data_IF_010235551464
#
_entry.id   IF_010235551464
#
_cell.length_a   1.000
_cell.length_b   1.000
_cell.length_c   1.000
_cell.angle_alpha   90.00
_cell.angle_beta   90.00
_cell.angle_gamma   90.00
#
_symmetry.space_group_name_H-M   'P 1'
#
loop_
_entity.id
_entity.type
_entity.pdbx_description
1 polymer ?
#
# COMPACT_ATOMS: atom_id res chain seq x y z
N UNK A 1 3.22 -20.24 -11.82
CA UNK A 1 3.26 -18.79 -11.93
C UNK A 1 4.71 -18.65 -12.71
N UNK A 2 4.42 -18.06 -14.16
CA UNK A 2 5.62 -17.61 -14.59
C UNK A 2 6.14 -16.54 -14.03
N UNK A 3 7.17 -15.90 -13.56
CA UNK A 3 7.22 -14.42 -13.31
C UNK A 3 7.15 -13.33 -14.26
N UNK A 4 7.09 -13.84 -15.29
CA UNK A 4 5.57 -12.64 -16.23
C UNK A 4 4.90 -12.27 -15.72
N UNK A 5 4.08 -13.19 -15.26
CA UNK A 5 2.51 -13.07 -14.79
C UNK A 5 2.93 -12.21 -13.09
N UNK A 6 4.27 -11.50 -12.48
CA UNK A 6 4.07 -10.84 -11.77
C UNK A 6 3.87 -9.67 -11.59
N UNK A 7 3.46 -8.59 -11.41
CA UNK A 7 3.17 -7.24 -11.13
C UNK A 7 4.06 -6.61 -10.65
N UNK A 8 5.04 -5.96 -10.59
CA UNK A 8 6.05 -5.36 -9.23
C UNK A 8 6.13 -3.90 -9.64
N UNK A 9 5.35 -2.64 -8.63
CA UNK A 9 5.06 -1.48 -8.86
C UNK A 9 5.01 -1.10 -7.64
N UNK A 10 4.62 0.09 -7.11
CA UNK A 10 4.48 0.85 -6.00
C UNK A 10 3.42 2.41 -5.95
N UNK A 11 3.14 2.26 -4.89
CA UNK A 11 2.40 3.71 -5.33
C UNK A 11 2.11 4.13 -3.22
N UNK A 12 2.37 5.39 -3.65
CA UNK A 12 2.45 6.27 -2.38
C UNK A 12 3.22 7.37 -2.77
N UNK A 13 2.98 8.10 -1.25
CA UNK A 13 3.63 9.84 -1.05
C UNK A 13 5.42 9.51 -1.63
N UNK A 14 6.01 10.16 -2.14
CA UNK A 14 7.50 10.26 -1.90
C UNK A 14 7.76 12.18 -1.86
N UNK A 15 8.72 12.33 -0.65
CA UNK A 15 8.97 13.18 -0.37
C UNK A 15 9.39 14.63 -1.44
N UNK A 16 10.35 13.85 -2.51
CA UNK A 16 10.65 14.65 -3.48
C UNK A 16 10.33 14.60 -4.63
N UNK A 17 9.12 13.78 -4.64
CA UNK A 17 7.86 14.36 -5.77
C UNK A 17 6.53 15.59 -5.29
N UNK A 18 6.60 15.69 -3.94
CA UNK A 18 5.35 16.54 -3.58
C UNK A 18 4.19 16.37 -3.38
N UNK A 19 3.85 14.86 -4.03
CA UNK A 19 2.36 14.06 -4.29
C UNK A 19 2.70 13.14 -4.78
N UNK A 20 1.46 12.23 -4.26
CA UNK A 20 1.46 10.61 -5.10
C UNK A 20 1.65 10.13 -5.64
N UNK A 21 2.81 9.12 -5.95
CA UNK A 21 3.43 8.71 -7.39
C UNK A 21 2.66 7.26 -7.59
N UNK A 22 2.01 6.41 -8.67
CA UNK A 22 2.14 5.03 -8.39
C UNK A 22 3.10 4.98 -10.47
N UNK A 23 3.26 3.55 -9.99
CA UNK A 23 4.08 2.97 -11.13
C UNK A 23 4.12 1.63 -11.06
N UNK A 24 3.49 0.73 -12.28
CA UNK A 24 3.29 0.07 -12.72
C UNK A 24 2.14 -1.09 -11.72
N UNK A 25 1.21 -0.19 -11.33
CA UNK A 25 0.31 -1.30 -10.64
C UNK A 25 -0.60 -0.52 -11.37
N UNK A 26 -2.26 -1.96 -10.71
CA UNK A 26 -3.26 -1.85 -11.85
C UNK A 26 -4.23 -0.26 -11.06
N UNK A 27 -4.98 0.11 -11.67
CA UNK A 27 -5.89 0.94 -11.22
C UNK A 27 -6.56 0.69 -10.32
N UNK A 28 -7.51 -0.07 -10.60
CA UNK A 28 -8.53 -1.07 -9.44
C UNK A 28 -7.67 -0.79 -7.82
N UNK A 29 -6.73 -1.67 -7.93
CA UNK A 29 -6.01 -1.81 -7.02
C UNK A 29 -5.37 -0.28 -6.20
N UNK A 30 -5.19 0.33 -6.78
CA UNK A 30 -4.57 1.80 -6.45
C UNK A 30 -5.50 2.44 -5.47
N UNK A 31 -7.03 2.44 -6.33
CA UNK A 31 -7.95 3.17 -5.88
C UNK A 31 -8.45 2.30 -4.91
N UNK A 32 -8.55 1.28 -4.81
CA UNK A 32 -8.99 0.50 -3.28
C UNK A 32 -8.42 0.46 -2.48
N UNK A 33 -6.77 0.56 -2.59
CA UNK A 33 -5.93 0.83 -1.50
C UNK A 33 -5.71 1.81 -1.22
N UNK A 34 -6.12 3.47 -1.80
CA UNK A 34 -6.04 4.15 -1.58
C UNK A 34 -7.10 5.17 -0.63
N UNK A 35 -8.31 4.32 -0.78
CA UNK A 35 -9.22 4.51 -0.08
C UNK A 35 -9.41 3.99 1.17
N UNK A 36 -9.27 2.70 1.12
CA UNK A 36 -8.55 1.45 2.55
C UNK A 36 -7.32 2.53 3.40
N UNK A 37 -6.42 3.04 3.16
CA UNK A 37 -5.47 3.51 3.77
C UNK A 37 -5.92 4.55 4.15
N UNK A 38 -6.72 5.94 3.51
CA UNK A 38 -7.06 7.13 3.75
C UNK A 38 -8.66 6.87 5.21
N UNK A 39 -9.36 5.48 4.83
CA UNK A 39 -9.99 5.61 6.00
C UNK A 39 -9.31 4.95 7.73
N UNK A 40 -8.79 4.41 6.98
CA UNK A 40 -7.27 3.95 8.49
C UNK A 40 -6.75 4.71 8.94
N UNK A 41 -6.56 5.90 8.47
CA UNK A 41 -5.63 7.14 8.44
C UNK A 41 -7.00 8.49 9.24
N UNK A 42 -8.24 8.07 9.16
CA UNK A 42 -9.15 9.32 9.60
C UNK A 42 -9.30 8.43 10.88
N UNK A 43 -9.56 7.43 10.85
CA UNK A 43 -10.03 6.44 12.42
C UNK A 43 -8.93 6.52 13.09
N UNK A 44 -7.11 6.55 12.23
CA UNK A 44 -6.45 6.67 13.55
C UNK A 44 -5.86 7.34 13.05
N UNK A 45 -5.66 8.53 13.21
CA UNK A 45 -4.74 9.90 12.98
C UNK A 45 -3.19 9.16 13.89
N UNK A 46 -2.34 9.31 12.18
CA UNK A 46 -1.40 9.20 12.58
C UNK A 46 -0.48 10.23 13.60
N UNK A 47 -0.56 10.17 14.95
CA UNK A 47 -0.25 10.96 15.86
C UNK A 47 0.98 10.25 16.65
N UNK A 48 2.40 10.67 15.66
CA UNK A 48 3.76 9.41 16.40
C UNK A 48 4.66 9.90 15.15
N UNK A 49 6.25 9.67 16.10
CA UNK A 49 7.41 9.16 15.51
C UNK A 49 7.12 7.99 14.40
N UNK A 50 7.61 8.53 13.20
CA UNK A 50 7.65 7.20 11.54
C UNK A 50 8.65 6.13 12.20
N UNK A 51 8.04 5.14 12.47
CA UNK A 51 8.95 3.75 12.64
C UNK A 51 9.71 3.16 11.53
N UNK A 52 11.01 3.38 11.43
CA UNK A 52 11.87 3.32 10.79
C UNK A 52 11.64 1.27 10.06
N UNK A 53 11.28 0.89 10.94
CA UNK A 53 10.81 -0.65 10.25
C UNK A 53 9.98 -0.33 8.78
N UNK A 54 10.32 -1.43 8.15
CA UNK A 54 9.46 -1.34 7.08
C UNK A 54 8.92 -2.93 7.04
N UNK A 55 7.19 -2.86 6.59
CA UNK A 55 6.32 -3.75 7.30
C UNK A 55 5.75 -4.13 5.92
N UNK A 56 5.40 -5.71 6.04
CA UNK A 56 5.39 -6.34 5.01
C UNK A 56 3.98 -6.92 5.41
N UNK A 57 3.82 -7.10 4.22
CA UNK A 57 2.19 -8.07 4.23
C UNK A 57 1.76 -8.57 2.73
N UNK A 58 0.77 -9.85 3.20
CA UNK A 58 0.32 -10.57 2.53
C UNK A 58 -1.21 -10.41 2.08
N UNK A 59 -1.74 -10.30 0.98
CA UNK A 59 -3.09 -9.80 1.04
C UNK A 59 -4.19 -10.87 -0.15
N UNK A 60 -5.04 -11.41 0.34
CA UNK A 60 -5.81 -12.76 -0.23
C UNK A 60 -6.36 -12.12 -1.76
N UNK A 61 -6.37 -12.51 -2.79
CA UNK A 61 -7.23 -12.26 -4.17
C UNK A 61 -8.24 -11.84 -3.89
N UNK A 62 -9.03 -10.74 -4.46
CA UNK A 62 -10.27 -10.54 -4.09
C UNK A 62 -10.90 -9.09 -2.88
N UNK A 63 -9.35 -8.70 -2.61
CA UNK A 63 -9.82 -7.25 -1.80
C UNK A 63 -9.56 -5.92 -2.46
N UNK A 64 -7.78 -6.30 -2.92
CA UNK A 64 -7.49 -4.88 -3.58
C UNK A 64 -7.58 -4.93 -5.21
N UNK A 65 -7.50 -6.51 -5.34
CA UNK A 65 -7.42 -6.93 -7.07
C UNK A 65 -8.16 -8.16 -6.80
N UNK A 66 -8.28 -8.72 -7.93
CA UNK A 66 -8.57 -10.52 -8.51
C UNK A 66 -7.40 -11.44 -8.17
N UNK A 67 -6.15 -10.60 -8.40
CA UNK A 67 -5.05 -11.74 -7.86
C UNK A 67 -4.68 -11.74 -6.13
N UNK A 68 -3.37 -12.51 -5.65
CA UNK A 68 -3.37 -11.41 -4.48
C UNK A 68 -2.09 -11.03 -4.67
N UNK A 69 -1.94 -10.26 -3.35
CA UNK A 69 -0.62 -9.53 -3.61
C UNK A 69 0.20 -9.48 -2.10
N UNK A 70 1.40 -9.42 -2.64
CA UNK A 70 2.17 -8.79 -1.37
C UNK A 70 2.86 -7.17 -1.15
N UNK A 71 3.40 -6.71 -0.58
CA UNK A 71 3.87 -5.19 -0.48
C UNK A 71 4.42 -5.02 0.94
N UNK A 72 5.15 -3.72 0.76
CA UNK A 72 5.85 -3.37 2.06
C UNK A 72 5.90 -2.00 2.00
N UNK A 73 6.10 -1.25 3.10
CA UNK A 73 5.66 0.23 3.32
C UNK A 73 6.19 0.67 5.06
N UNK A 74 6.94 2.01 5.12
CA UNK A 74 6.84 2.45 6.08
C UNK A 74 5.67 2.08 7.01
N UNK A 75 6.10 1.87 8.28
CA UNK A 75 4.87 1.66 9.72
C UNK A 75 4.21 3.10 10.03
N UNK A 76 2.87 3.02 9.24
CA UNK A 76 2.24 4.26 9.65
C UNK A 76 0.79 4.11 9.78
N UNK A 77 0.31 2.91 9.17
CA UNK A 77 -1.41 2.89 9.08
C UNK A 77 -1.65 1.85 9.38
N UNK A 78 -0.88 0.82 10.02
CA UNK A 78 -0.59 -0.73 10.34
C UNK A 78 -0.40 -1.28 11.42
N UNK A 79 -0.50 -0.67 11.99
CA UNK A 79 0.23 -0.78 13.50
C UNK A 79 -0.52 -1.88 14.40
N UNK A 80 -2.28 -1.68 14.14
CA UNK A 80 -3.03 -2.36 15.20
C UNK A 80 -3.92 -3.15 14.11
N UNK A 81 -3.55 -4.60 14.07
CA UNK A 81 -4.07 -5.22 13.83
C UNK A 81 -4.31 -6.95 15.09
#
# INVERSE_FOLDING_TARGET
MSTADMIIGFFGKIPATGDFVSANLPRTFIDRWDRWMSMELRERPDEGELDSRVWRFIVKGGIFGEQPCSGGGPSRTMANG
#
